data_IF_224627337236
#
_entry.id   IF_224627337236
#
_cell.length_a   1.000
_cell.length_b   1.000
_cell.length_c   1.000
_cell.angle_alpha   90.00
_cell.angle_beta   90.00
_cell.angle_gamma   90.00
#
_symmetry.space_group_name_H-M   'P 1'
#
loop_
_entity.id
_entity.type
_entity.pdbx_description
1 polymer ?
#
# COMPACT_ATOMS: atom_id res chain seq x y z
N UNK A 1 11.81 -10.15 20.71
CA UNK A 1 11.13 -10.30 19.95
C UNK A 1 9.89 -9.77 19.78
N UNK A 2 9.20 -8.88 20.96
CA UNK A 2 8.05 -8.16 21.15
C UNK A 2 8.82 -6.62 20.73
N UNK A 3 10.38 -6.55 20.80
CA UNK A 3 10.88 -5.17 20.27
C UNK A 3 10.80 -5.26 18.46
N UNK A 4 10.90 -5.78 17.83
CA UNK A 4 10.98 -5.79 16.45
C UNK A 4 10.08 -5.41 16.16
N UNK A 5 8.67 -6.10 16.75
CA UNK A 5 7.21 -5.62 16.10
C UNK A 5 7.05 -4.19 16.01
N UNK A 6 7.10 -3.97 17.94
CA UNK A 6 6.67 -2.42 18.30
C UNK A 6 7.74 -1.57 17.41
N UNK A 7 8.80 -1.73 16.77
CA UNK A 7 9.78 -0.70 16.51
C UNK A 7 9.29 -0.50 14.86
N UNK A 8 8.84 -1.79 14.19
CA UNK A 8 8.12 -1.49 12.83
C UNK A 8 6.77 -1.03 12.58
N UNK A 9 6.00 -1.44 13.63
CA UNK A 9 4.83 -0.52 14.11
C UNK A 9 4.65 0.79 14.09
N UNK A 10 6.23 1.27 15.11
CA UNK A 10 6.73 2.69 15.18
C UNK A 10 7.15 3.25 14.07
N UNK A 11 8.02 2.74 13.31
CA UNK A 11 8.51 3.71 12.22
C UNK A 11 7.43 3.55 10.87
N UNK A 12 5.97 2.25 10.68
CA UNK A 12 5.62 2.45 9.73
C UNK A 12 4.18 3.41 10.18
N UNK A 13 4.09 3.83 11.55
CA UNK A 13 3.09 4.79 11.89
C UNK A 13 3.47 6.09 11.35
N UNK A 14 4.86 6.58 11.22
CA UNK A 14 5.54 7.78 11.49
C UNK A 14 5.32 7.69 9.80
N UNK A 15 5.85 6.85 8.90
CA UNK A 15 5.97 7.02 7.37
C UNK A 15 4.31 6.76 6.59
N UNK A 16 3.77 6.29 7.31
CA UNK A 16 2.69 5.87 6.67
C UNK A 16 1.28 7.20 6.94
N UNK A 17 1.94 7.98 7.76
CA UNK A 17 0.88 9.29 8.33
C UNK A 17 1.43 10.45 7.67
N UNK A 18 2.96 10.77 6.82
CA UNK A 18 3.06 11.37 5.91
C UNK A 18 2.70 11.21 4.32
N UNK A 19 2.02 10.17 4.13
CA UNK A 19 1.74 9.81 3.06
C UNK A 19 0.67 10.05 2.73
N UNK A 20 0.30 11.53 2.07
CA UNK A 20 -0.98 12.05 1.36
C UNK A 20 -1.24 12.16 -0.06
N UNK A 21 -0.22 11.33 -1.19
CA UNK A 21 -0.86 11.15 -2.14
C UNK A 21 -0.09 9.81 -2.81
N UNK A 22 0.46 9.69 -3.87
CA UNK A 22 0.19 8.05 -4.68
C UNK A 22 1.60 8.23 -4.70
N UNK A 23 2.44 9.38 -5.14
CA UNK A 23 4.11 9.16 -4.73
C UNK A 23 4.30 9.29 -3.73
N UNK A 24 3.66 9.41 -2.68
CA UNK A 24 4.69 9.05 -1.06
C UNK A 24 4.00 7.66 -1.05
N UNK A 25 3.29 6.87 -1.90
CA UNK A 25 3.02 5.79 -1.44
C UNK A 25 3.92 4.90 -2.01
N UNK A 26 4.32 5.36 -3.47
CA UNK A 26 5.60 4.92 -3.81
C UNK A 26 7.13 5.26 -3.05
N UNK A 27 6.92 6.02 -2.98
CA UNK A 27 8.24 6.29 -2.45
C UNK A 27 8.55 5.26 -0.88
N UNK A 28 7.58 5.17 -0.29
CA UNK A 28 7.37 4.27 1.02
C UNK A 28 7.30 2.50 1.00
N UNK A 29 6.68 2.61 -0.84
CA UNK A 29 6.71 1.15 -1.18
C UNK A 29 8.44 0.68 -1.19
N UNK A 30 8.92 1.46 -2.12
CA UNK A 30 10.49 1.79 -2.21
C UNK A 30 11.32 1.45 -0.69
N UNK A 31 10.83 2.28 0.09
CA UNK A 31 11.52 2.29 1.67
C UNK A 31 11.62 0.14 2.34
N UNK A 32 10.33 0.17 2.55
CA UNK A 32 9.62 -1.37 2.24
C UNK A 32 10.16 -2.26 1.48
N UNK A 33 10.18 -2.07 0.30
CA UNK A 33 11.49 -3.72 -0.39
C UNK A 33 12.56 -3.31 0.04
N UNK A 34 13.60 -1.97 0.17
CA UNK A 34 14.61 -1.85 0.64
C UNK A 34 14.87 -2.39 2.12
N UNK A 35 13.86 -2.19 2.67
CA UNK A 35 14.62 -2.99 4.49
C UNK A 35 14.36 -4.23 4.49
N UNK A 36 13.19 -5.08 3.57
CA UNK A 36 13.08 -6.55 3.33
C UNK A 36 13.80 -7.08 3.02
N UNK A 37 14.57 -6.28 2.13
CA UNK A 37 15.86 -7.20 1.12
C UNK A 37 17.35 -7.13 1.85
N UNK A 38 17.13 -6.23 3.17
CA UNK A 38 18.02 -6.15 4.13
C UNK A 38 18.51 -7.20 5.37
N UNK A 39 19.08 -8.37 5.05
CA UNK A 39 19.39 -9.09 5.58
C UNK A 39 18.56 -9.26 7.51
N UNK A 40 19.29 -7.99 7.95
CA UNK A 40 18.96 -7.94 9.47
C UNK A 40 18.16 -6.54 9.87
N UNK A 41 16.92 -6.16 8.69
CA UNK A 41 16.28 -5.27 9.21
C UNK A 41 15.05 -5.66 9.66
N UNK A 42 14.68 -4.71 11.24
CA UNK A 42 14.02 -4.80 11.79
C UNK A 42 12.51 -5.82 11.16
N UNK A 43 12.42 -5.31 9.72
CA UNK A 43 11.28 -5.86 8.90
C UNK A 43 11.53 -7.27 8.78
N UNK A 44 12.33 -7.54 8.26
CA UNK A 44 13.21 -9.33 8.00
C UNK A 44 13.07 -10.31 9.48
N UNK A 45 13.18 -9.59 10.64
CA UNK A 45 13.35 -9.77 11.65
C UNK A 45 11.84 -9.97 12.39
N UNK A 46 10.98 -9.01 12.03
CA UNK A 46 9.61 -9.28 12.59
C UNK A 46 8.67 -10.15 11.78
N UNK A 47 9.05 -10.43 10.55
CA UNK A 47 8.67 -11.36 9.75
C UNK A 47 8.90 -12.42 9.79
N UNK A 48 10.37 -13.10 10.39
CA UNK A 48 10.65 -14.50 10.61
C UNK A 48 9.05 -14.65 11.53
N UNK A 49 8.89 -16.45 11.39
CA UNK A 49 8.18 -17.04 12.41
C UNK A 49 8.99 -17.28 13.54
N UNK A 50 8.98 -16.33 14.47
CA UNK A 50 9.52 -16.13 16.07
C UNK A 50 9.19 -15.06 16.36
N UNK A 51 8.15 -15.92 17.45
CA UNK A 51 7.37 -15.59 18.69
C UNK A 51 5.89 -16.01 19.05
N UNK A 52 5.01 -15.78 19.63
CA UNK A 52 3.97 -16.53 20.01
C UNK A 52 2.98 -16.50 18.66
N UNK A 53 1.90 -17.10 18.54
CA UNK A 53 0.84 -17.28 17.21
C UNK A 53 -0.09 -15.70 17.96
N UNK A 54 -0.41 -15.14 18.99
CA UNK A 54 -1.15 -14.40 18.93
C UNK A 54 -0.16 -12.80 19.02
N UNK A 55 0.86 -12.52 19.16
CA UNK A 55 2.21 -11.78 19.22
C UNK A 55 2.07 -11.21 17.94
N UNK A 56 2.67 -12.51 16.75
CA UNK A 56 2.10 -12.24 15.89
C UNK A 56 0.82 -11.64 14.67
N UNK A 57 -0.36 -12.37 15.15
CA UNK A 57 -1.62 -11.84 14.82
C UNK A 57 -1.89 -10.35 14.78
N UNK A 58 -1.82 -9.78 16.26
CA UNK A 58 -1.66 -8.64 17.20
C UNK A 58 -0.30 -7.89 16.38
N UNK A 59 0.65 -7.97 15.96
CA UNK A 59 1.24 -7.42 15.05
C UNK A 59 0.84 -7.30 13.76
N UNK A 60 1.04 -8.39 12.67
CA UNK A 60 -0.29 -7.75 11.74
C UNK A 60 -1.45 -7.35 11.52
N UNK A 61 -2.57 -7.46 13.17
CA UNK A 61 -3.57 -6.80 12.76
C UNK A 61 -3.21 -5.39 12.46
N UNK A 62 -2.30 -4.88 13.58
CA UNK A 62 -1.97 -3.51 13.72
C UNK A 62 -1.17 -2.87 12.61
N UNK A 63 -0.07 -3.69 11.73
CA UNK A 63 0.51 -3.20 10.58
C UNK A 63 -0.90 -3.20 9.54
N UNK A 64 -1.81 -3.79 9.44
CA UNK A 64 -3.02 -3.92 8.49
C UNK A 64 -3.56 -2.64 8.57
N UNK A 65 -3.74 -2.33 9.96
CA UNK A 65 -4.97 -1.10 10.09
C UNK A 65 -4.25 0.33 9.79
N UNK A 66 -2.49 -0.15 9.98
CA UNK A 66 -1.92 1.16 9.22
C UNK A 66 -2.10 1.14 8.02
N UNK A 67 -1.99 0.19 7.12
CA UNK A 67 -1.92 0.15 5.67
C UNK A 67 -3.75 0.50 5.06
N UNK A 68 -4.18 -0.52 5.82
CA UNK A 68 -5.61 0.22 5.21
C UNK A 68 -6.42 1.71 5.63
N UNK A 69 -6.05 2.48 6.89
CA UNK A 69 -6.13 3.79 6.77
C UNK A 69 -5.34 4.60 6.12
N UNK A 70 -4.00 4.27 5.52
CA UNK A 70 -3.46 4.84 4.47
C UNK A 70 -4.53 4.73 3.56
N UNK A 71 -4.64 3.70 2.91
CA UNK A 71 -5.84 3.78 1.61
C UNK A 71 -6.77 4.39 1.92
N UNK A 72 -7.55 4.38 2.57
CA UNK A 72 -8.79 4.89 2.85
C UNK A 72 -8.36 6.24 2.51
N UNK A 73 -7.68 6.66 3.08
CA UNK A 73 -7.43 8.35 3.14
C UNK A 73 -6.83 9.13 1.91
N UNK A 74 -6.37 7.55 1.18
CA UNK A 74 -5.75 8.05 -0.65
C UNK A 74 -6.56 7.90 -2.03
N UNK A 75 -7.85 7.18 -0.98
CA UNK A 75 -9.02 7.04 -2.49
C UNK A 75 -10.02 7.69 -1.62
N UNK A 76 -10.52 8.47 -1.04
CA UNK A 76 -10.97 9.46 -0.74
C UNK A 76 -10.19 10.62 -0.82
N UNK A 77 -8.87 11.20 -0.99
CA UNK A 77 -8.69 12.08 -1.94
C UNK A 77 -8.79 12.22 -3.00
N UNK A 78 -8.54 11.09 -3.64
CA UNK A 78 -9.28 10.98 -5.06
C UNK A 78 -10.37 11.58 -5.88
N UNK A 79 -11.21 10.70 -4.62
CA UNK A 79 -12.86 10.72 -5.01
C UNK A 79 -13.02 12.45 -4.98
N UNK A 80 -12.44 12.85 -4.76
CA UNK A 80 -12.77 14.82 -4.82
C UNK A 80 -12.40 15.57 -5.89
N UNK A 81 -12.13 14.64 -6.72
CA UNK A 81 -12.15 15.70 -8.58
C UNK A 81 -13.43 15.88 -9.07
N UNK A 82 -14.03 15.30 -8.81
CA UNK A 82 -15.95 14.32 -8.97
C UNK A 82 -17.22 14.85 -8.15
N UNK A 83 -17.82 16.04 -8.43
CA UNK A 83 -19.16 15.56 -7.92
C UNK A 83 -19.33 16.49 -6.46
N UNK A 84 -19.21 18.08 -6.37
CA UNK A 84 -19.83 18.45 -5.45
C UNK A 84 -20.83 18.01 -4.79
N UNK A 85 -21.67 17.15 -4.03
CA UNK A 85 -21.88 16.78 -2.92
C UNK A 85 -22.43 15.61 -2.21
N UNK A 86 -23.14 15.85 -0.98
CA UNK A 86 -23.16 14.61 -0.24
C UNK A 86 -22.44 13.42 0.69
N UNK A 87 -21.97 13.99 1.87
CA UNK A 87 -21.56 13.33 2.96
C UNK A 87 -22.23 11.59 3.16
N UNK A 88 -21.67 10.81 2.39
CA UNK A 88 -22.23 9.31 2.23
C UNK A 88 -20.69 8.37 2.44
N UNK A 89 -20.12 8.55 3.30
CA UNK A 89 -18.80 7.60 3.44
C UNK A 89 -19.22 6.14 2.61
N UNK A 90 -18.96 5.63 1.10
CA UNK A 90 -19.71 4.31 1.13
C UNK A 90 -18.90 3.12 1.70
N UNK A 91 -20.00 2.36 2.21
CA UNK A 91 -19.41 1.26 3.04
C UNK A 91 -18.46 0.62 2.00
N UNK A 92 -18.62 0.62 1.03
CA UNK A 92 -17.60 -0.08 0.15
C UNK A 92 -16.07 0.08 0.45
N UNK A 93 -16.36 1.82 0.61
CA UNK A 93 -14.58 2.30 0.16
C UNK A 93 -13.70 1.85 1.65
N UNK A 94 -14.28 1.23 2.53
CA UNK A 94 -13.16 0.67 3.73
C UNK A 94 -13.19 -0.38 3.68
N UNK A 95 -14.71 -1.28 3.19
CA UNK A 95 -14.31 -2.64 2.63
C UNK A 95 -13.15 -3.34 1.14
N UNK A 96 -12.92 -2.07 0.69
CA UNK A 96 -11.89 -1.88 -0.53
C UNK A 96 -10.42 -1.64 -0.12
N UNK A 97 -9.99 -0.64 1.09
CA UNK A 97 -9.01 -0.44 1.63
C UNK A 97 -8.41 -1.82 2.37
N UNK A 98 -9.50 -2.41 3.18
CA UNK A 98 -8.84 -3.33 4.25
C UNK A 98 -8.42 -4.88 3.57
N UNK A 99 -9.49 -5.05 1.99
CA UNK A 99 -8.99 -5.80 0.96
C UNK A 99 -7.55 -5.31 0.47
N UNK A 100 -7.24 -4.13 -0.23
CA UNK A 100 -5.97 -4.17 -0.45
C UNK A 100 -4.91 -3.73 0.66
N UNK A 101 -5.42 -3.39 1.82
CA UNK A 101 -4.56 -4.11 3.10
C UNK A 101 -3.73 -5.22 3.29
N UNK A 102 -4.70 -6.07 3.17
CA UNK A 102 -4.48 -7.40 3.22
C UNK A 102 -3.51 -8.03 2.06
N UNK A 103 -3.97 -7.33 0.73
CA UNK A 103 -2.86 -7.78 -0.61
C UNK A 103 -1.48 -7.23 -0.67
N UNK A 104 -1.57 -6.01 0.42
CA UNK A 104 -0.10 -5.61 0.29
C UNK A 104 0.77 -6.44 1.40
N UNK A 105 0.08 -6.75 3.20
CA UNK A 105 0.92 -7.82 3.89
C UNK A 105 1.33 -9.26 3.06
N UNK A 106 0.21 -9.30 2.15
CA UNK A 106 0.09 -11.06 1.25
C UNK A 106 1.45 -10.58 0.61
N UNK A 107 1.76 -9.64 -0.23
CA UNK A 107 2.59 -9.32 -1.08
C UNK A 107 4.59 -9.11 -0.04
N UNK A 108 4.23 -8.42 0.62
CA UNK A 108 5.19 -8.24 1.31
C UNK A 108 5.63 -9.65 2.68
N UNK A 109 5.15 -10.32 2.94
CA UNK A 109 5.00 -11.72 3.65
C UNK A 109 5.92 -13.03 2.36
N UNK A 110 4.64 -13.25 1.65
CA UNK A 110 5.31 -13.84 0.69
C UNK A 110 6.22 -13.95 -0.33
N UNK A 111 5.93 -12.34 -1.16
CA UNK A 111 7.04 -11.75 -1.60
C UNK A 111 8.86 -11.68 -1.31
N UNK A 112 8.70 -11.35 0.36
CA UNK A 112 10.22 -10.94 0.49
C UNK A 112 10.71 -12.30 0.66
N UNK A 113 9.59 -13.55 1.32
CA UNK A 113 10.47 -15.25 1.39
C UNK A 113 10.51 -15.41 0.11
N UNK A 114 10.26 -15.13 -0.95
CA UNK A 114 10.88 -15.77 -1.98
C UNK A 114 11.74 -14.65 -2.69
N UNK A 115 11.39 -13.77 -2.98
CA UNK A 115 12.93 -12.98 -2.66
C UNK A 115 14.04 -13.48 -2.42
N UNK A 116 14.00 -13.44 -0.63
CA UNK A 116 15.14 -14.17 0.02
C UNK A 116 15.82 -15.58 -0.33
N UNK A 117 14.76 -16.31 -0.78
CA UNK A 117 14.71 -17.71 -1.38
C UNK A 117 15.68 -18.18 -2.61
N UNK A 118 15.20 -16.75 -3.67
CA UNK A 118 15.89 -16.43 -5.16
C UNK A 118 17.21 -15.98 -4.72
N UNK A 119 17.16 -15.03 -3.73
CA UNK A 119 18.37 -13.56 -4.05
C UNK A 119 17.92 -12.64 -4.51
N UNK A 120 16.67 -12.47 -4.94
CA UNK A 120 15.93 -11.91 -6.64
C UNK A 120 15.23 -10.95 -6.02
N UNK A 121 14.87 -9.66 -5.94
CA UNK A 121 14.20 -8.83 -5.42
C UNK A 121 12.80 -8.78 -6.23
N UNK A 122 13.03 -9.38 -7.46
CA UNK A 122 11.41 -9.28 -8.42
C UNK A 122 10.31 -10.44 -7.66
N UNK A 123 10.24 -10.96 -7.49
CA UNK A 123 8.72 -11.59 -6.75
C UNK A 123 8.27 -11.15 -5.36
N UNK A 124 8.80 -9.89 -4.58
CA UNK A 124 8.32 -8.80 -4.00
C UNK A 124 8.23 -7.73 -4.35
N UNK A 125 8.61 -7.48 -5.46
CA UNK A 125 8.82 -6.07 -6.36
C UNK A 125 7.21 -6.08 -7.32
N UNK A 126 7.04 -7.65 -8.34
CA UNK A 126 5.74 -7.75 -8.84
C UNK A 126 4.81 -8.02 -7.83
N UNK A 127 4.67 -8.44 -6.81
CA UNK A 127 3.23 -8.91 -5.73
C UNK A 127 2.92 -7.70 -5.29
N UNK A 128 4.11 -6.39 -5.12
CA UNK A 128 3.62 -4.95 -4.46
C UNK A 128 2.68 -4.60 -5.54
N UNK A 129 3.48 -4.60 -7.05
CA UNK A 129 2.64 -3.89 -8.02
C UNK A 129 1.63 -4.09 -8.28
N UNK A 130 0.83 -5.74 -8.40
CA UNK A 130 -0.03 -6.19 -8.20
C UNK A 130 -1.52 -5.79 -6.99
N UNK A 131 -0.57 -5.80 -5.70
CA UNK A 131 -1.22 -5.09 -4.81
C UNK A 131 -1.39 -3.85 -4.79
N UNK A 132 -0.84 -2.87 -5.62
CA UNK A 132 -0.63 -1.02 -5.89
C UNK A 132 -1.20 -0.78 -7.03
N UNK A 133 -1.93 -1.64 -7.73
CA UNK A 133 -2.33 -1.27 -8.86
C UNK A 133 -3.71 -0.21 -9.45
N UNK A 134 -4.33 -0.58 -8.20
CA UNK A 134 -5.03 0.36 -8.02
C UNK A 134 -5.15 1.81 -8.08
N UNK A 135 -3.67 2.07 -7.49
CA UNK A 135 -2.72 3.34 -7.18
C UNK A 135 -2.46 4.01 -8.68
N UNK A 136 -2.25 2.98 -10.00
CA UNK A 136 -1.40 4.07 -11.29
C UNK A 136 -3.14 3.68 -12.30
N UNK A 137 -4.51 3.28 -11.67
CA UNK A 137 -5.31 3.39 -12.54
C UNK A 137 -6.04 4.89 -13.10
N UNK A 138 -5.65 6.10 -12.68
CA UNK A 138 -6.19 7.25 -12.86
C UNK A 138 -5.28 7.88 -13.92
N UNK A 139 -4.22 7.76 -14.53
CA UNK A 139 -3.66 8.18 -15.20
C UNK A 139 -4.04 7.68 -16.91
N UNK A 140 -4.83 6.59 -17.03
CA UNK A 140 -5.36 6.00 -18.03
C UNK A 140 -6.77 7.04 -18.58
N UNK A 141 -7.51 7.55 -18.18
CA UNK A 141 -9.08 8.49 -18.01
C UNK A 141 -8.95 9.79 -18.29
N UNK A 142 -7.78 10.50 -18.47
CA UNK A 142 -7.28 11.89 -19.00
C UNK A 142 -6.77 11.74 -20.41
N UNK A 143 -6.50 10.53 -21.05
CA UNK A 143 -5.86 10.86 -21.99
C UNK A 143 -7.33 10.60 -23.66
N UNK A 144 -8.56 10.03 -23.07
CA UNK A 144 -9.54 10.13 -23.86
C UNK A 144 -10.47 11.25 -23.89
N UNK A 145 -10.44 12.57 -23.50
CA UNK A 145 -11.37 14.07 -23.67
C UNK A 145 -10.56 15.02 -24.55
N UNK A 146 -9.87 15.02 -25.48
CA UNK A 146 -9.49 16.51 -26.30
C UNK A 146 -9.47 15.55 -27.90
N UNK A 147 -10.90 15.33 -28.03
CA UNK A 147 -10.88 15.44 -29.99
C UNK A 147 -11.94 16.06 -30.52
N UNK A 148 -12.65 17.77 -30.09
CA UNK A 148 -13.98 18.13 -30.38
C UNK A 148 -13.04 19.14 -31.41
N UNK A 149 -12.82 18.46 -32.67
CA UNK A 149 -12.85 19.21 -34.07
C UNK A 149 -14.33 20.34 -33.96
N UNK A 150 -13.46 21.07 -33.71
CA UNK A 150 -14.14 22.89 -34.59
C UNK A 150 -13.79 22.51 -35.95
N UNK A 151 -15.21 22.54 -36.80
CA UNK A 151 -14.51 23.52 -38.19
C UNK A 151 -15.88 24.11 -38.43
N UNK A 152 -15.35 25.36 -38.97
CA UNK A 152 -15.88 26.51 -39.26
C UNK A 152 -17.10 26.28 -40.45
N UNK A 153 -18.01 26.67 -40.90
CA UNK A 153 -18.06 27.98 -41.81
C UNK A 153 -17.93 27.73 -43.03
N UNK A 154 -18.65 27.22 -44.06
CA UNK A 154 -18.87 28.22 -45.42
C UNK A 154 -20.18 28.18 -45.30
#
# INVERSE_FOLDING_TARGET
MRTYFTEVLARERACLAEVTDRTMLADWRRGVVKELMTPQSPYVLALRQTGSVRDRADFLDGWRGLISGTVDRLLQSGATGGTLCSSAQSPNSDVDAQKIAVLILAALHGGSTLSRLARDPRPLNDALDLALAWADQDNSLAKTGTSSSTSKIV
#
